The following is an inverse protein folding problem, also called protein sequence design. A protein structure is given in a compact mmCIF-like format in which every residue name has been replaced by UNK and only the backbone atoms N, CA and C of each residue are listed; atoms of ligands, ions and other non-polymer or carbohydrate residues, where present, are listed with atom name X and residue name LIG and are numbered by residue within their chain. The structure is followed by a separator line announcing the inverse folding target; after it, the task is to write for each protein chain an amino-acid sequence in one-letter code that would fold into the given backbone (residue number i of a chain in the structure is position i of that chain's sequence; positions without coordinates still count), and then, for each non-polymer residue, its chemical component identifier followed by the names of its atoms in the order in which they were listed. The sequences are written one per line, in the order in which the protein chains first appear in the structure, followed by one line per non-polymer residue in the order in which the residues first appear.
data_IF_792057128158
#
_entry.id   IF_792057128158
#
_cell.length_a   1.000
_cell.length_b   1.000
_cell.length_c   1.000
_cell.angle_alpha   90.00
_cell.angle_beta   90.00
_cell.angle_gamma   90.00
#
_symmetry.space_group_name_H-M   'P 1'
#
loop_
_entity.id
_entity.type
_entity.pdbx_description
1 polymer ?
#
# COMPACT_ATOMS: atom_id res chain seq x y z
N UNK A 1 9.59 20.82 26.76
CA UNK A 1 9.30 20.70 25.12
C UNK A 1 8.46 20.35 24.77
N UNK A 2 7.54 20.86 24.01
CA UNK A 2 6.30 20.54 23.05
C UNK A 2 6.50 19.59 21.97
N UNK A 3 5.67 18.61 21.97
CA UNK A 3 6.02 16.91 21.13
C UNK A 3 6.52 17.49 19.16
N UNK A 4 6.07 18.62 19.03
CA UNK A 4 6.60 18.68 17.55
C UNK A 4 8.09 19.38 17.77
N UNK A 5 8.59 20.45 18.35
CA UNK A 5 9.76 20.33 19.01
C UNK A 5 10.54 19.08 19.36
N UNK A 6 10.38 18.68 19.74
CA UNK A 6 11.13 17.42 20.17
C UNK A 6 11.09 16.58 19.04
N UNK A 7 10.47 16.20 18.23
CA UNK A 7 9.93 15.32 17.07
C UNK A 7 11.56 16.11 15.70
N UNK A 8 10.98 17.25 15.63
CA UNK A 8 12.04 18.02 14.97
C UNK A 8 12.87 18.15 15.68
N UNK A 9 13.60 18.15 16.48
CA UNK A 9 14.85 17.71 17.14
C UNK A 9 15.32 16.52 17.02
N UNK A 10 14.53 15.68 16.61
CA UNK A 10 15.38 14.16 16.71
C UNK A 10 15.45 13.88 15.01
N UNK A 11 14.46 14.71 14.13
CA UNK A 11 14.53 14.72 12.84
C UNK A 11 16.12 15.18 12.20
N UNK A 12 16.45 16.52 13.07
CA UNK A 12 17.43 17.38 12.69
C UNK A 12 16.97 18.30 11.60
N UNK A 13 15.71 18.52 11.94
CA UNK A 13 14.85 19.95 11.19
C UNK A 13 15.49 21.37 11.78
N UNK A 14 15.83 21.77 10.55
CA UNK A 14 16.93 23.12 11.14
C UNK A 14 16.24 24.37 10.31
N UNK A 15 16.57 25.81 10.65
CA UNK A 15 16.28 26.59 9.54
C UNK A 15 16.52 26.51 8.44
N UNK A 16 17.22 26.11 8.26
CA UNK A 16 18.69 26.13 6.96
C UNK A 16 17.66 24.46 6.07
N UNK A 17 17.62 23.91 6.87
CA UNK A 17 16.88 22.20 6.16
C UNK A 17 16.08 21.80 7.01
N UNK A 18 14.60 22.29 6.82
CA UNK A 18 13.56 21.42 7.55
C UNK A 18 12.90 20.32 7.15
N UNK A 19 13.43 19.76 6.39
CA UNK A 19 12.63 18.52 5.49
C UNK A 19 12.72 17.55 6.86
N UNK A 20 11.52 16.93 6.95
CA UNK A 20 11.38 15.94 8.10
C UNK A 20 12.16 14.21 6.79
N UNK A 21 11.84 14.07 6.04
CA UNK A 21 12.77 13.26 5.30
C UNK A 21 14.49 13.60 4.39
N UNK A 22 14.99 13.42 4.82
CA UNK A 22 16.25 13.64 4.31
C UNK A 22 16.64 13.58 2.31
N UNK A 23 16.30 12.33 2.26
CA UNK A 23 15.98 11.97 1.28
C UNK A 23 15.51 12.07 -0.07
N UNK A 24 14.47 13.07 0.30
CA UNK A 24 13.61 13.47 -0.18
C UNK A 24 14.01 14.98 -0.92
N UNK A 25 14.43 15.31 -2.19
CA UNK A 25 15.34 16.19 -2.32
C UNK A 25 14.58 17.46 -3.60
N UNK A 26 13.85 18.97 -2.84
CA UNK A 26 12.43 19.49 -3.40
C UNK A 26 13.37 19.60 -4.81
N UNK A 27 14.89 20.21 -5.18
CA UNK A 27 15.64 20.67 -6.39
C UNK A 27 15.27 19.43 -7.72
N UNK A 28 15.60 18.19 -7.24
CA UNK A 28 15.80 17.02 -7.99
C UNK A 28 13.90 16.91 -8.36
N UNK A 29 13.04 17.08 -7.84
CA UNK A 29 11.76 17.04 -7.84
C UNK A 29 11.40 17.74 -9.07
N UNK A 30 11.48 18.97 -8.45
CA UNK A 30 11.10 20.34 -9.71
C UNK A 30 11.67 20.02 -10.89
N UNK A 31 12.86 19.62 -11.14
CA UNK A 31 13.65 18.92 -12.31
C UNK A 31 13.40 17.70 -13.40
N UNK A 32 12.99 16.54 -12.36
CA UNK A 32 12.41 15.63 -12.88
C UNK A 32 10.57 15.31 -13.15
N UNK A 33 10.27 16.13 -11.95
CA UNK A 33 8.63 15.92 -12.26
C UNK A 33 8.03 17.65 -12.47
N UNK A 34 8.41 17.62 -13.66
CA UNK A 34 8.37 19.80 -14.07
C UNK A 34 6.77 19.58 -14.43
N UNK A 35 6.22 18.33 -15.24
CA UNK A 35 4.97 19.01 -15.38
C UNK A 35 4.09 17.42 -14.74
N UNK A 36 4.13 16.99 -13.56
CA UNK A 36 3.66 15.79 -13.09
C UNK A 36 2.42 16.89 -12.42
N UNK A 37 0.91 16.46 -12.25
CA UNK A 37 0.10 17.36 -11.84
C UNK A 37 -0.06 17.52 -10.49
N UNK A 38 0.61 16.68 -9.50
CA UNK A 38 0.88 16.77 -8.10
C UNK A 38 2.22 17.40 -7.83
N UNK A 39 3.10 17.76 -8.46
CA UNK A 39 4.07 18.54 -8.11
C UNK A 39 4.27 19.43 -6.93
N UNK A 40 2.88 20.10 -7.10
CA UNK A 40 2.58 21.31 -5.63
C UNK A 40 2.48 20.70 -4.51
N UNK A 41 1.83 19.41 -4.64
CA UNK A 41 1.88 18.94 -3.44
C UNK A 41 2.50 17.75 -3.25
N UNK A 42 3.68 17.16 -3.72
CA UNK A 42 4.55 16.75 -3.30
C UNK A 42 5.49 17.60 -2.93
N UNK A 43 6.61 18.53 -2.88
CA UNK A 43 6.77 20.04 -2.52
C UNK A 43 6.33 20.24 -1.52
N UNK A 44 5.42 20.07 -0.99
CA UNK A 44 4.85 20.50 0.59
C UNK A 44 4.86 18.85 1.26
N UNK A 45 4.66 17.91 0.79
CA UNK A 45 5.14 16.55 1.63
C UNK A 45 6.60 16.67 1.93
N UNK A 46 7.44 17.00 0.57
CA UNK A 46 8.72 17.12 0.79
C UNK A 46 9.34 17.76 1.59
N UNK A 47 8.81 18.85 2.08
CA UNK A 47 9.16 19.96 2.73
C UNK A 47 8.93 20.35 4.18
N UNK A 48 7.96 19.34 4.35
CA UNK A 48 6.95 19.64 5.77
C UNK A 48 6.46 18.26 6.49
N UNK A 49 6.31 17.49 5.60
CA UNK A 49 5.30 16.39 5.98
C UNK A 49 4.13 16.64 5.33
N UNK A 50 3.28 14.99 5.39
CA UNK A 50 1.85 15.17 5.40
C UNK A 50 1.27 16.20 6.99
N UNK A 51 0.50 16.98 6.86
CA UNK A 51 0.30 17.86 8.26
C UNK A 51 -1.49 17.12 7.93
N UNK A 52 -1.94 16.38 8.96
CA UNK A 52 -3.14 15.84 8.97
C UNK A 52 -4.40 16.42 9.33
N UNK A 53 -5.62 16.59 8.11
CA UNK A 53 -6.66 17.46 8.39
C UNK A 53 -7.55 16.47 8.72
N UNK A 54 -8.18 17.04 9.68
CA UNK A 54 -9.09 16.64 10.83
C UNK A 54 -10.46 17.37 10.23
N UNK A 55 -11.50 16.88 9.80
CA UNK A 55 -12.92 16.77 9.69
C UNK A 55 -13.58 17.52 11.00
N UNK A 56 -13.06 16.89 12.15
CA UNK A 56 -13.14 17.41 13.82
C UNK A 56 -11.89 17.15 14.60
N UNK A 57 -11.50 17.62 15.89
CA UNK A 57 -10.69 17.65 16.64
C UNK A 57 -11.35 15.96 17.36
N UNK A 58 -10.11 15.39 17.47
CA UNK A 58 -10.64 14.13 18.45
C UNK A 58 -10.12 14.55 19.67
N UNK A 59 -11.25 14.28 21.01
CA UNK A 59 -11.32 14.26 22.47
C UNK A 59 -9.65 13.81 22.90
N UNK A 60 -9.47 14.36 24.05
CA UNK A 60 -8.55 13.92 24.96
C UNK A 60 -8.40 12.77 25.27
N UNK A 61 -8.01 11.48 25.35
CA UNK A 61 -8.03 10.37 25.82
C UNK A 61 -7.49 10.13 27.88
N UNK A 62 -8.71 9.46 28.23
CA UNK A 62 -8.64 9.76 29.65
C UNK A 62 -8.35 8.26 29.75
N UNK A 63 -8.89 7.61 29.06
CA UNK A 63 -8.49 6.16 29.30
C UNK A 63 -7.94 5.64 27.69
N UNK A 64 -7.11 4.74 27.67
CA UNK A 64 -6.39 4.48 26.51
C UNK A 64 -6.38 2.90 26.63
N UNK A 65 -7.02 2.49 24.79
CA UNK A 65 -7.35 1.32 24.97
C UNK A 65 -5.81 0.24 24.90
N UNK A 66 -6.29 -1.42 25.04
CA UNK A 66 -4.99 -2.04 25.28
C UNK A 66 -5.06 -2.71 23.95
N UNK A 67 -3.99 -2.89 23.72
CA UNK A 67 -3.84 -3.43 22.54
C UNK A 67 -4.40 -4.96 21.82
N UNK A 68 -4.86 -5.05 20.65
CA UNK A 68 -5.57 -6.38 19.98
C UNK A 68 -5.03 -7.88 21.08
N UNK A 69 -5.51 -8.72 21.21
CA UNK A 69 -5.39 -9.82 21.65
C UNK A 69 -4.14 -10.40 20.65
N UNK A 70 -3.62 -10.48 18.98
CA UNK A 70 -2.79 -11.22 18.43
C UNK A 70 -1.83 -9.94 18.69
N UNK A 71 -1.99 -9.04 18.96
CA UNK A 71 -0.63 -8.48 19.18
C UNK A 71 0.34 -8.56 21.05
N UNK A 72 -0.97 -8.91 21.49
CA UNK A 72 -0.21 -9.47 22.72
C UNK A 72 0.13 -10.56 22.65
N UNK A 73 -0.11 -11.57 22.23
CA UNK A 73 -0.14 -13.00 22.15
C UNK A 73 1.08 -12.90 21.40
N UNK A 74 1.59 -11.97 20.12
CA UNK A 74 2.77 -12.27 19.53
C UNK A 74 3.47 -11.12 19.11
N UNK A 75 3.69 -10.69 21.06
CA UNK A 75 4.51 -9.56 21.67
C UNK A 75 6.14 -9.80 20.54
N UNK A 76 6.91 -10.52 20.39
CA UNK A 76 8.17 -10.85 19.96
C UNK A 76 8.34 -10.20 18.42
N UNK A 77 7.02 -10.87 17.78
CA UNK A 77 6.76 -9.92 16.16
C UNK A 77 6.60 -8.54 16.48
N UNK A 78 5.72 -8.13 17.73
CA UNK A 78 5.43 -6.68 17.68
C UNK A 78 6.62 -5.79 17.96
N UNK A 79 7.22 -6.22 18.85
CA UNK A 79 8.51 -5.55 18.96
C UNK A 79 9.85 -5.97 18.00
N UNK A 80 9.88 -6.79 17.30
CA UNK A 80 10.77 -6.96 16.14
C UNK A 80 10.10 -5.84 15.43
N UNK A 81 9.04 -5.53 14.54
CA UNK A 81 8.65 -4.68 13.47
C UNK A 81 8.96 -3.57 14.43
N UNK A 82 8.41 -2.77 15.55
CA UNK A 82 9.12 -1.59 15.91
C UNK A 82 9.95 -1.22 15.89
N UNK A 83 10.60 -2.43 16.11
CA UNK A 83 11.99 -1.88 16.37
C UNK A 83 12.74 -1.67 15.16
N UNK A 84 12.32 -2.82 13.77
CA UNK A 84 12.74 -2.31 12.42
C UNK A 84 12.48 -0.87 11.89
N UNK A 85 11.11 -0.28 12.54
CA UNK A 85 10.67 0.85 11.99
C UNK A 85 11.42 2.29 12.75
N UNK A 86 11.67 1.62 13.96
CA UNK A 86 12.64 2.56 14.97
C UNK A 86 14.38 2.80 14.37
N UNK A 87 14.84 2.18 13.82
CA UNK A 87 15.97 1.84 12.93
C UNK A 87 16.34 2.55 12.03
N UNK A 88 15.17 2.72 11.62
CA UNK A 88 14.78 3.05 10.41
C UNK A 88 14.48 4.63 10.65
N UNK A 89 14.09 5.08 11.80
CA UNK A 89 13.72 6.47 11.72
C UNK A 89 12.58 6.90 12.06
N UNK A 90 11.90 5.89 11.22
CA UNK A 90 10.04 6.04 11.29
C UNK A 90 9.42 5.91 12.23
N UNK A 91 9.26 5.55 13.77
CA UNK A 91 9.05 5.81 14.23
C UNK A 91 10.11 6.17 16.05
N UNK A 92 8.99 6.98 16.93
CA UNK A 92 9.69 7.19 17.96
C UNK A 92 9.87 5.91 19.06
N UNK A 93 10.02 5.37 20.35
CA UNK A 93 9.86 3.98 21.39
C UNK A 93 10.27 5.31 22.71
N UNK A 94 9.45 5.91 22.96
CA UNK A 94 9.61 6.38 24.30
C UNK A 94 9.11 5.70 25.99
N UNK A 95 9.67 6.27 26.51
CA UNK A 95 9.01 5.80 28.00
C UNK A 95 7.51 6.51 28.06
N UNK A 96 6.43 5.34 28.65
CA UNK A 96 5.03 5.89 28.85
C UNK A 96 4.60 7.04 29.47
N UNK A 97 5.91 7.11 30.27
CA UNK A 97 5.71 8.82 31.39
C UNK A 97 5.62 9.95 30.23
N UNK A 98 6.14 10.01 29.22
CA UNK A 98 6.16 10.96 28.54
C UNK A 98 4.41 11.40 27.89
N UNK A 99 3.42 10.32 27.83
CA UNK A 99 1.86 11.01 27.99
C UNK A 99 1.22 11.93 29.16
N UNK A 100 2.02 12.18 30.49
CA UNK A 100 2.22 13.11 31.22
C UNK A 100 2.65 14.43 30.71
N UNK A 101 3.57 14.85 29.73
CA UNK A 101 4.00 15.63 29.44
C UNK A 101 3.55 16.07 27.77
N UNK A 102 2.63 15.13 27.23
CA UNK A 102 2.12 15.10 26.11
C UNK A 102 0.43 14.67 25.92
N UNK A 103 0.06 15.20 26.83
CA UNK A 103 -1.40 14.46 26.94
C UNK A 103 -2.59 14.20 25.87
N UNK A 104 -1.84 15.15 24.54
CA UNK A 104 -2.71 15.12 23.11
C UNK A 104 -2.58 13.95 22.48
N UNK A 105 -1.18 13.82 22.64
CA UNK A 105 -1.71 11.95 21.91
C UNK A 105 -2.06 10.58 22.25
N UNK A 106 -2.88 10.66 20.81
CA UNK A 106 -3.88 9.24 20.77
C UNK A 106 -3.53 8.58 21.14
N UNK A 107 -3.65 7.27 21.15
CA UNK A 107 -3.17 5.97 21.49
C UNK A 107 -4.34 5.35 20.46
N UNK A 108 -3.88 4.44 19.62
CA UNK A 108 -4.46 3.44 18.74
C UNK A 108 -4.07 1.88 19.27
N UNK A 109 -4.70 1.26 18.84
CA UNK A 109 -4.59 -0.38 19.45
C UNK A 109 -3.39 -0.96 18.37
N UNK A 110 -2.62 -1.61 18.64
CA UNK A 110 -1.45 -2.66 17.34
C UNK A 110 -2.33 -4.08 17.82
N UNK A 111 -2.11 -4.30 16.39
CA UNK A 111 -2.72 -5.76 15.67
C UNK A 111 -1.95 -6.57 15.27
N UNK A 112 -1.38 -7.89 15.26
CA UNK A 112 -0.53 -8.52 14.35
C UNK A 112 -1.63 -10.02 13.58
N UNK A 113 -0.60 -9.59 12.13
CA UNK A 113 -1.61 -10.31 11.43
C UNK A 113 -0.23 -11.29 10.32
N UNK A 114 -1.02 -12.58 10.34
CA UNK A 114 -0.23 -13.47 9.61
C UNK A 114 0.60 -13.15 7.92
N UNK A 115 1.66 -12.87 8.05
CA UNK A 115 2.66 -12.86 6.30
C UNK A 115 2.52 -14.05 5.70
N UNK A 116 1.54 -14.05 4.66
CA UNK A 116 1.91 -14.81 3.69
C UNK A 116 2.16 -16.72 4.07
N UNK A 117 3.11 -17.04 3.66
CA UNK A 117 3.25 -18.98 4.53
C UNK A 117 4.09 -18.38 5.39
N UNK A 118 4.71 -17.49 5.98
CA UNK A 118 5.89 -17.64 6.45
C UNK A 118 4.87 -17.86 8.17
N UNK A 119 6.37 -18.41 9.00
CA UNK A 119 5.91 -19.06 10.33
C UNK A 119 5.10 -17.41 11.25
N UNK A 120 4.18 -18.12 12.16
CA UNK A 120 3.55 -16.92 11.89
C UNK A 120 3.79 -16.98 14.06
N UNK A 121 4.78 -17.94 14.20
CA UNK A 121 5.74 -17.23 15.31
C UNK A 121 6.82 -16.21 15.25
N UNK A 122 7.55 -16.44 14.00
CA UNK A 122 8.49 -15.05 13.93
C UNK A 122 7.97 -13.89 12.87
N UNK A 123 7.05 -14.06 11.96
CA UNK A 123 6.38 -13.70 11.12
C UNK A 123 5.14 -12.99 11.31
N UNK A 124 4.98 -11.63 11.06
CA UNK A 124 3.63 -10.98 10.98
C UNK A 124 3.79 -9.82 10.61
N UNK A 125 3.15 -8.82 9.82
CA UNK A 125 2.78 -7.72 9.75
C UNK A 125 1.87 -7.12 11.31
N UNK A 126 2.31 -6.21 11.69
CA UNK A 126 2.15 -5.11 12.39
C UNK A 126 0.98 -3.73 12.14
N UNK A 127 -0.14 -4.04 12.25
CA UNK A 127 -1.15 -2.79 11.76
C UNK A 127 -1.26 -2.22 13.19
N UNK A 128 -1.03 -0.96 12.86
CA UNK A 128 -2.00 0.15 13.99
C UNK A 128 -3.28 0.29 13.60
N UNK A 129 -4.79 -0.02 14.20
CA UNK A 129 -5.78 0.08 14.20
C UNK A 129 -6.17 1.42 14.37
N UNK A 130 -5.68 2.80 13.24
CA UNK A 130 -6.52 3.64 13.34
C UNK A 130 -8.08 3.78 12.83
N UNK A 131 -8.54 2.08 12.58
CA UNK A 131 -10.00 2.41 12.81
C UNK A 131 -10.87 2.10 14.11
N UNK A 132 -10.05 1.83 14.95
CA UNK A 132 -10.52 1.72 16.13
C UNK A 132 -10.86 3.12 17.30
N UNK A 133 -11.86 3.15 18.24
CA UNK A 133 -12.87 2.40 18.09
C UNK A 133 -13.92 3.22 17.23
N UNK A 134 -14.55 2.25 16.40
CA UNK A 134 -15.51 2.47 14.99
C UNK A 134 -16.22 3.99 15.55
N UNK A 135 -16.70 4.91 14.66
CA UNK A 135 -17.13 6.24 14.83
C UNK A 135 -16.50 7.19 15.44
N UNK A 136 -15.11 7.01 16.26
CA UNK A 136 -14.49 8.10 16.90
C UNK A 136 -13.24 7.42 17.01
N UNK A 137 -13.07 7.12 15.72
CA UNK A 137 -11.22 6.51 15.64
C UNK A 137 -10.52 7.74 14.72
N UNK A 138 -9.14 7.47 14.99
CA UNK A 138 -8.57 8.47 13.94
C UNK A 138 -9.10 8.57 11.83
N UNK A 139 -9.39 7.06 11.44
CA UNK A 139 -9.62 7.32 10.78
C UNK A 139 -10.98 8.28 10.37
N UNK A 140 -12.37 7.93 11.51
CA UNK A 140 -13.14 8.51 11.23
C UNK A 140 -12.77 10.49 11.54
N UNK A 141 -12.38 10.60 12.47
CA UNK A 141 -11.58 12.30 12.65
C UNK A 141 -10.81 12.82 11.09
N UNK A 142 -10.45 11.68 10.66
CA UNK A 142 -9.42 12.15 8.97
C UNK A 142 -10.10 12.54 8.11
N UNK A 143 -10.12 13.98 7.75
CA UNK A 143 -11.09 14.52 6.65
C UNK A 143 -10.86 13.68 5.22
N UNK A 144 -11.46 13.22 4.75
CA UNK A 144 -11.41 12.44 3.84
C UNK A 144 -11.17 13.14 2.59
N UNK A 145 -12.27 14.16 2.49
CA UNK A 145 -11.32 15.39 1.28
C UNK A 145 -10.33 15.65 1.03
N UNK A 146 -9.67 16.04 1.94
CA UNK A 146 -7.90 16.28 1.97
C UNK A 146 -7.06 15.18 1.37
N UNK A 147 -7.77 13.84 0.98
CA UNK A 147 -7.20 12.76 0.72
C UNK A 147 -7.15 12.58 -0.95
N UNK A 148 -5.81 13.03 -1.40
CA UNK A 148 -5.94 11.94 -3.09
C UNK A 148 -6.43 10.90 -2.97
N UNK A 149 -7.72 10.97 -4.27
CA UNK A 149 -7.87 9.35 -4.53
C UNK A 149 -7.00 8.95 -5.30
N UNK A 150 -6.52 7.98 -5.33
CA UNK A 150 -6.03 7.39 -6.57
C UNK A 150 -6.41 7.05 -7.73
N UNK A 151 -6.76 7.57 -8.98
CA UNK A 151 -7.07 6.88 -10.28
C UNK A 151 -6.07 5.83 -10.78
N UNK A 152 -6.37 4.61 -10.53
CA UNK A 152 -5.65 3.29 -11.21
C UNK A 152 -6.37 2.90 -12.50
N UNK A 153 -5.14 2.85 -14.07
CA UNK A 153 -5.84 1.84 -15.18
C UNK A 153 -6.34 0.35 -14.35
N UNK A 154 -7.23 0.02 -15.42
CA UNK A 154 -7.23 -1.33 -15.12
C UNK A 154 -6.41 -2.17 -15.51
N UNK A 155 -5.95 -3.52 -15.25
CA UNK A 155 -4.66 -4.30 -15.39
C UNK A 155 -5.00 -4.61 -16.47
N UNK A 156 -5.90 -4.48 -17.45
CA UNK A 156 -6.15 -5.15 -19.01
C UNK A 156 -4.90 -3.97 -20.32
N UNK A 157 -4.40 -2.63 -19.51
CA UNK A 157 -3.52 -2.52 -19.93
C UNK A 157 -1.99 -2.92 -20.01
N UNK A 158 -1.91 -3.49 -19.07
CA UNK A 158 -0.78 -4.13 -19.46
C UNK A 158 -0.89 -5.55 -20.79
N UNK A 159 -1.97 -6.33 -20.97
CA UNK A 159 -1.98 -6.96 -21.89
C UNK A 159 -2.09 -6.33 -23.28
N UNK A 160 -3.05 -4.71 -23.08
CA UNK A 160 -2.92 -4.59 -24.68
C UNK A 160 -1.39 -3.92 -24.90
N UNK A 161 -0.24 -3.32 -24.40
CA UNK A 161 0.98 -2.89 -24.36
C UNK A 161 1.64 -3.48 -24.70
N UNK A 162 1.53 -5.70 -24.38
CA UNK A 162 2.03 -6.95 -25.09
C UNK A 162 1.58 -6.75 -26.09
N UNK A 163 0.32 -6.93 -26.98
CA UNK A 163 -0.14 -6.96 -27.82
C UNK A 163 0.19 -5.50 -28.55
N UNK A 164 0.37 -4.88 -28.56
CA UNK A 164 0.90 -3.75 -28.85
C UNK A 164 2.44 -3.85 -29.62
N UNK A 165 3.08 -4.05 -28.72
CA UNK A 165 4.50 -4.23 -28.60
C UNK A 165 4.56 -5.74 -29.34
N UNK A 166 3.97 -6.75 -29.44
CA UNK A 166 4.04 -7.73 -30.30
C UNK A 166 3.59 -7.29 -31.50
N UNK A 167 3.17 -6.66 -32.14
CA UNK A 167 2.52 -5.62 -33.58
C UNK A 167 3.79 -5.25 -33.95
N UNK A 168 4.18 -4.57 -33.35
CA UNK A 168 5.03 -3.76 -33.38
C UNK A 168 6.66 -4.18 -34.04
N UNK A 169 6.63 -5.41 -33.08
CA UNK A 169 8.08 -6.19 -33.30
C UNK A 169 7.97 -7.54 -33.61
N UNK A 170 6.81 -8.22 -34.56
CA UNK A 170 6.44 -9.41 -34.70
C UNK A 170 7.49 -10.40 -34.10
N UNK A 171 8.66 -10.65 -34.25
CA UNK A 171 9.54 -11.54 -34.25
C UNK A 171 10.57 -11.05 -33.08
N UNK A 172 10.34 -10.09 -32.14
CA UNK A 172 11.02 -10.30 -31.33
C UNK A 172 10.52 -10.56 -30.35
N UNK A 173 11.08 -11.44 -28.83
CA UNK A 173 10.46 -11.21 -27.83
C UNK A 173 9.91 -10.40 -27.12
N UNK A 174 8.33 -10.04 -26.52
CA UNK A 174 8.43 -8.98 -25.26
C UNK A 174 7.50 -9.77 -24.02
N UNK A 175 8.60 -9.09 -22.83
CA UNK A 175 9.01 -9.73 -22.02
C UNK A 175 8.54 -8.23 -21.49
N UNK A 176 8.23 -9.12 -19.85
CA UNK A 176 7.75 -8.12 -19.10
C UNK A 176 8.36 -8.53 -17.23
N UNK A 177 8.10 -7.44 -16.78
CA UNK A 177 8.90 -6.77 -15.63
C UNK A 177 8.29 -6.45 -14.72
N UNK A 178 8.58 -6.64 -13.57
CA UNK A 178 7.71 -5.91 -12.47
C UNK A 178 8.67 -6.13 -11.22
N UNK A 179 8.91 -4.54 -10.65
CA UNK A 179 9.57 -3.90 -10.06
C UNK A 179 8.83 -3.34 -8.52
N UNK A 180 9.23 -3.38 -7.42
CA UNK A 180 8.51 -2.93 -6.30
C UNK A 180 9.46 -1.77 -5.52
N UNK A 181 8.55 -0.79 -5.09
CA UNK A 181 8.77 0.10 -4.00
C UNK A 181 9.00 -0.28 -2.67
N UNK A 182 10.24 0.07 -2.02
CA UNK A 182 10.29 -0.86 -0.71
C UNK A 182 9.90 0.24 0.41
N UNK A 183 8.99 -0.15 1.47
CA UNK A 183 8.29 0.54 2.12
C UNK A 183 6.91 1.22 1.93
N UNK A 184 7.53 1.38 0.97
CA UNK A 184 5.78 2.13 0.18
C UNK A 184 5.22 3.41 1.15
N UNK A 185 4.32 3.17 1.91
CA UNK A 185 3.62 4.69 2.59
C UNK A 185 5.05 5.31 3.93
N UNK A 186 5.58 4.26 3.80
CA UNK A 186 6.62 4.69 5.40
C UNK A 186 7.79 5.21 4.61
N UNK A 187 7.89 6.07 3.18
CA UNK A 187 8.89 6.75 2.69
C UNK A 187 8.31 8.42 2.83
N UNK A 188 6.44 8.24 3.11
CA UNK A 188 6.16 9.73 3.27
C UNK A 188 6.26 9.80 5.17
N UNK A 189 6.69 11.00 5.07
CA UNK A 189 6.94 11.15 6.89
C UNK A 189 5.56 12.35 7.02
N UNK A 190 5.40 12.35 8.39
CA UNK A 190 3.73 12.78 9.16
C UNK A 190 4.74 14.24 10.27
N UNK A 191 3.82 15.50 9.30
CA UNK A 191 4.94 16.54 10.22
C UNK A 191 4.31 16.40 11.55
N UNK A 192 5.73 17.17 11.90
CA UNK A 192 5.66 17.49 12.96
C UNK A 192 4.69 17.64 14.32
N UNK A 193 3.43 18.21 13.62
CA UNK A 193 2.29 19.24 14.03
C UNK A 193 1.18 18.38 14.31
N UNK A 194 1.51 16.80 13.88
CA UNK A 194 0.34 16.16 13.07
C UNK A 194 0.97 14.45 13.97
N UNK A 195 2.25 14.33 14.42
CA UNK A 195 2.76 12.80 14.93
C UNK A 195 1.68 12.62 15.71
N UNK A 196 1.10 13.73 17.00
CA UNK A 196 0.34 13.27 18.33
C UNK A 196 -1.07 12.35 17.68
N UNK A 197 -1.26 12.39 16.66
CA UNK A 197 -2.50 11.19 16.22
C UNK A 197 -2.24 10.37 15.88
N UNK A 198 -0.67 9.30 16.07
CA UNK A 198 -0.52 8.15 15.89
C UNK A 198 0.32 7.53 16.94
N UNK A 199 -0.20 7.39 17.87
CA UNK A 199 0.35 6.89 19.15
C UNK A 199 -0.40 5.25 19.06
N UNK A 200 0.78 4.53 19.82
CA UNK A 200 0.58 3.31 20.25
C UNK A 200 1.28 2.79 21.67
N UNK A 201 0.56 1.78 21.97
CA UNK A 201 1.59 1.42 23.28
C UNK A 201 2.01 0.17 23.12
N UNK A 202 2.63 -0.08 24.23
CA UNK A 202 3.60 -1.37 24.41
C UNK A 202 3.29 -1.66 26.20
N UNK A 203 2.03 -2.11 26.50
CA UNK A 203 2.13 -2.11 27.79
C UNK A 203 3.20 -3.04 28.54
N UNK A 204 3.31 -4.31 28.19
CA UNK A 204 4.27 -4.92 28.53
C UNK A 204 5.46 -4.46 28.84
N UNK A 205 6.30 -3.60 27.90
CA UNK A 205 7.81 -2.87 27.83
C UNK A 205 7.68 -1.74 28.96
N UNK A 206 5.99 -0.68 29.18
CA UNK A 206 5.78 0.55 29.53
C UNK A 206 6.26 1.53 28.81
N UNK A 207 6.04 1.36 27.32
CA UNK A 207 6.52 2.28 26.31
C UNK A 207 5.86 2.73 25.20
N UNK A 208 5.25 4.08 25.00
CA UNK A 208 4.35 4.41 23.70
C UNK A 208 5.17 4.40 22.49
N UNK A 209 5.03 4.18 21.16
CA UNK A 209 5.32 4.34 19.83
C UNK A 209 4.51 5.34 19.49
N UNK A 210 5.54 6.79 18.62
CA UNK A 210 4.90 7.38 17.95
C UNK A 210 5.36 7.10 16.49
N UNK A 211 4.49 7.24 15.32
CA UNK A 211 4.84 7.06 14.13
C UNK A 211 5.61 8.14 13.47
N UNK A 212 6.45 8.31 12.92
CA UNK A 212 6.79 9.89 12.40
C UNK A 212 6.63 9.45 10.77
N UNK A 213 6.41 8.36 10.17
CA UNK A 213 6.30 8.25 8.78
C UNK A 213 4.77 7.73 8.81
N UNK A 214 4.00 7.19 7.64
CA UNK A 214 2.54 7.39 6.94
C UNK A 214 2.14 5.76 7.76
N UNK A 215 1.48 5.48 8.92
CA UNK A 215 1.59 3.81 8.62
C UNK A 215 0.43 3.33 8.20
N UNK A 216 0.65 2.38 8.42
CA UNK A 216 -0.58 1.09 7.87
C UNK A 216 -1.42 1.08 9.10
N UNK A 217 -2.74 1.41 8.35
CA UNK A 217 -4.00 1.80 9.00
C UNK A 217 -4.72 2.11 8.96
N UNK A 218 -3.88 3.77 8.28
CA UNK A 218 -4.13 5.21 8.66
C UNK A 218 -4.85 5.24 6.81
N UNK A 219 -6.23 5.80 6.93
CA UNK A 219 -6.72 5.78 6.04
C UNK A 219 -6.45 6.71 4.48
N UNK A 220 -5.39 7.67 5.16
CA UNK A 220 -4.86 8.63 4.00
C UNK A 220 -3.29 7.87 3.95
N UNK A 221 -2.67 7.72 4.33
CA UNK A 221 -1.01 6.70 3.75
C UNK A 221 -1.60 6.37 3.01
N UNK A 222 -2.24 5.38 1.90
CA UNK A 222 -2.22 5.06 0.36
C UNK A 222 -2.26 6.06 -0.09
N UNK A 223 -3.49 7.50 -0.19
CA UNK A 223 -3.54 8.74 -1.05
C UNK A 223 -2.50 9.42 -1.25
N UNK A 224 -1.73 9.52 0.36
CA UNK A 224 -0.61 10.45 0.22
C UNK A 224 0.47 9.82 -0.40
N UNK A 225 1.04 8.61 0.01
CA UNK A 225 1.76 8.34 -0.84
C UNK A 225 1.85 7.63 -2.07
N UNK A 226 0.58 7.76 -2.98
CA UNK A 226 0.23 7.81 -4.62
C UNK A 226 0.75 9.24 -4.88
N UNK A 227 0.97 10.17 -4.49
CA UNK A 227 1.36 11.39 -5.01
C UNK A 227 2.83 11.34 -5.35
N UNK A 228 3.43 10.51 -4.55
CA UNK A 228 5.06 10.27 -4.68
C UNK A 228 5.08 8.66 -5.62
N UNK A 229 4.26 7.89 -5.60
CA UNK A 229 4.34 6.68 -6.28
C UNK A 229 3.67 6.98 -7.84
N UNK A 230 2.75 8.21 -8.21
CA UNK A 230 2.40 8.86 -9.21
C UNK A 230 3.38 9.69 -9.93
N UNK A 231 4.55 10.19 -8.95
CA UNK A 231 5.45 11.55 -9.63
C UNK A 231 6.92 9.67 -9.72
N UNK A 232 7.17 9.22 -9.10
CA UNK A 232 7.90 7.36 -9.59
C UNK A 232 7.13 7.20 -11.09
N UNK A 233 5.92 6.94 -11.27
CA UNK A 233 5.51 6.39 -12.60
C UNK A 233 5.58 7.47 -13.41
N UNK A 234 5.45 8.95 -13.59
CA UNK A 234 5.40 9.99 -14.49
C UNK A 234 6.83 9.77 -14.57
N UNK A 235 7.82 9.82 -13.84
CA UNK A 235 9.47 10.30 -14.01
C UNK A 235 10.01 8.77 -15.15
N UNK A 236 9.53 7.31 -14.70
CA UNK A 236 9.50 6.79 -15.02
C UNK A 236 8.99 6.57 -16.93
N UNK A 237 7.56 6.70 -16.82
CA UNK A 237 6.77 6.97 -18.02
C UNK A 237 7.55 8.06 -19.01
N UNK A 238 8.05 9.01 -18.72
CA UNK A 238 8.27 10.16 -19.35
C UNK A 238 9.86 9.95 -19.56
N UNK A 239 10.26 8.81 -19.65
CA UNK A 239 11.85 8.32 -19.92
C UNK A 239 11.85 8.08 -21.05
N UNK A 240 12.72 8.89 -22.28
CA UNK A 240 12.49 8.36 -23.62
C UNK A 240 13.70 7.41 -24.43
N UNK A 241 13.69 6.65 -25.37
CA UNK A 241 14.78 5.92 -25.50
C UNK A 241 15.03 6.07 -27.02
N UNK A 242 16.16 5.08 -27.61
CA UNK A 242 15.58 5.22 -29.19
C UNK A 242 14.55 4.21 -29.77
N UNK A 243 14.00 2.84 -29.10
CA UNK A 243 12.90 2.09 -28.87
C UNK A 243 11.99 3.06 -28.22
N UNK A 244 12.04 3.98 -27.65
CA UNK A 244 10.50 4.76 -27.03
C UNK A 244 10.31 5.89 -26.69
N UNK A 245 10.17 6.65 -28.04
CA UNK A 245 10.72 7.81 -28.64
C UNK A 245 9.62 8.62 -27.64
N UNK A 246 8.22 8.21 -27.30
CA UNK A 246 7.76 8.77 -26.69
C UNK A 246 7.23 8.52 -24.84
N UNK A 247 8.07 7.61 -24.42
CA UNK A 247 8.02 7.44 -22.90
C UNK A 247 7.69 5.87 -22.72
N UNK A 248 8.33 5.21 -21.96
CA UNK A 248 8.56 3.76 -21.63
C UNK A 248 6.88 3.51 -20.75
N UNK A 249 6.68 2.67 -21.12
CA UNK A 249 5.30 1.75 -20.37
C UNK A 249 5.75 1.62 -19.26
N UNK A 250 4.83 1.91 -18.58
CA UNK A 250 4.77 1.75 -17.13
C UNK A 250 3.15 1.69 -16.57
N UNK A 251 2.80 0.40 -16.20
CA UNK A 251 1.12 0.05 -15.17
C UNK A 251 1.93 0.01 -13.54
N UNK A 252 1.44 1.53 -12.95
CA UNK A 252 1.64 1.40 -11.94
C UNK A 252 0.41 1.21 -10.92
N UNK A 253 0.49 0.49 -9.93
CA UNK A 253 -0.71 0.80 -8.76
C UNK A 253 -0.02 0.49 -7.36
N UNK A 254 -0.14 1.22 -6.29
CA UNK A 254 0.60 1.43 -5.64
C UNK A 254 2.35 1.55 -5.45
N UNK A 255 2.44 0.12 -4.43
CA UNK A 255 4.25 -0.19 -4.70
C UNK A 255 4.40 -0.99 -6.00
N UNK A 256 3.39 -1.37 -6.62
CA UNK A 256 3.88 -2.09 -7.99
C UNK A 256 4.38 -1.23 -9.27
N UNK A 257 5.00 -1.56 -9.42
CA UNK A 257 5.32 -0.77 -11.08
C UNK A 257 5.63 -2.57 -11.96
N UNK A 258 5.22 -2.43 -13.19
CA UNK A 258 4.74 -3.18 -14.33
C UNK A 258 5.19 -2.94 -16.03
N UNK A 259 6.28 -2.91 -16.17
CA UNK A 259 7.07 -2.82 -17.56
C UNK A 259 6.42 -3.97 -18.22
N UNK A 260 6.59 -3.22 -19.52
CA UNK A 260 6.37 -4.37 -21.01
C UNK A 260 7.61 -3.69 -22.04
N UNK A 261 8.60 -4.58 -22.84
CA UNK A 261 9.53 -4.39 -23.47
C UNK A 261 9.82 -4.97 -24.68
N UNK A 262 9.81 -5.18 -25.51
CA UNK A 262 10.69 -5.55 -26.42
C UNK A 262 11.95 -5.82 -26.37
N UNK A 263 12.22 -7.52 -26.22
CA UNK A 263 14.00 -7.60 -26.11
C UNK A 263 14.94 -6.70 -27.35
N UNK A 264 14.82 -6.04 -27.50
CA UNK A 264 16.03 -5.19 -28.45
C UNK A 264 17.00 -4.73 -27.86
N UNK A 265 18.06 -5.15 -28.33
CA UNK A 265 19.38 -4.44 -28.09
C UNK A 265 19.27 -4.23 -26.24
N UNK A 266 19.32 -3.22 -25.59
CA UNK A 266 19.14 -2.60 -23.90
C UNK A 266 18.14 -2.51 -24.11
N UNK A 267 17.14 -2.59 -25.04
CA UNK A 267 15.98 -1.65 -24.00
C UNK A 267 15.07 -2.04 -22.95
N UNK A 268 15.06 -3.84 -22.74
CA UNK A 268 14.91 -4.19 -21.27
C UNK A 268 16.06 -3.67 -19.93
N UNK A 269 17.20 -3.44 -20.17
CA UNK A 269 18.09 -2.83 -19.07
C UNK A 269 17.65 -1.38 -19.29
N UNK A 270 17.62 -0.26 -20.24
CA UNK A 270 16.98 0.94 -20.44
C UNK A 270 15.89 1.19 -19.28
N UNK A 271 14.79 0.27 -19.72
CA UNK A 271 13.68 0.03 -18.91
C UNK A 271 13.57 -0.15 -17.20
N UNK A 272 14.53 -0.75 -16.95
CA UNK A 272 14.91 -1.50 -15.95
C UNK A 272 15.63 -0.26 -15.02
N UNK A 273 16.79 0.20 -15.60
CA UNK A 273 17.72 1.24 -14.92
C UNK A 273 16.17 2.65 -15.02
N UNK A 274 15.83 2.70 -16.08
CA UNK A 274 14.67 4.02 -15.59
C UNK A 274 13.84 4.28 -14.75
N UNK A 275 13.37 3.09 -14.39
CA UNK A 275 12.07 2.52 -13.00
C UNK A 275 13.18 2.83 -11.97
N UNK A 276 14.25 2.65 -11.67
CA UNK A 276 15.15 2.76 -10.39
C UNK A 276 15.82 3.94 -10.45
N UNK A 277 16.10 4.75 -11.46
CA UNK A 277 16.45 6.02 -11.46
C UNK A 277 14.89 6.80 -10.59
N UNK A 278 13.69 6.59 -11.39
CA UNK A 278 12.59 7.40 -10.96
C UNK A 278 12.39 7.19 -9.74
N UNK A 279 12.36 6.12 -8.85
CA UNK A 279 12.48 5.44 -7.56
C UNK A 279 13.63 6.43 -6.68
N UNK A 280 14.71 6.35 -7.03
CA UNK A 280 16.00 6.90 -5.94
C UNK A 280 16.08 8.62 -6.28
N UNK A 281 15.32 9.11 -7.29
CA UNK A 281 15.19 10.24 -8.15
C UNK A 281 14.08 11.25 -7.19
N UNK A 282 13.04 10.40 -6.79
CA UNK A 282 12.02 10.60 -6.29
C UNK A 282 11.51 10.56 -4.15
N UNK A 283 12.07 9.40 -4.26
CA UNK A 283 12.04 8.71 -2.88
C UNK A 283 13.18 8.42 -2.00
N UNK A 284 14.47 8.42 -2.72
CA UNK A 284 15.73 8.14 -2.60
C UNK A 284 16.36 6.38 -3.03
N UNK A 285 17.52 6.40 -2.82
CA UNK A 285 17.77 4.84 -3.03
C UNK A 285 17.19 3.72 -2.16
N UNK A 286 16.89 4.07 -0.99
CA UNK A 286 16.34 3.07 -0.05
C UNK A 286 14.68 2.49 -0.80
N UNK A 287 14.11 3.37 -1.11
CA UNK A 287 13.28 2.94 -1.81
C UNK A 287 13.22 2.00 -2.67
N UNK A 288 14.17 1.37 -3.68
CA UNK A 288 14.23 0.38 -4.49
C UNK A 288 14.18 -0.67 -3.74
N UNK A 289 13.42 -1.64 -4.08
CA UNK A 289 13.48 -3.05 -3.57
C UNK A 289 14.59 -4.07 -4.32
N UNK A 290 15.73 -4.12 -4.31
CA UNK A 290 16.03 -4.79 -5.26
C UNK A 290 16.24 -6.55 -5.34
N UNK A 291 14.90 -7.02 -4.05
CA UNK A 291 14.84 -8.14 -3.94
C UNK A 291 13.85 -8.30 -4.67
N UNK A 292 12.62 -7.24 -5.00
CA UNK A 292 11.44 -7.95 -5.43
C UNK A 292 11.37 -7.54 -7.27
N UNK A 293 12.47 -7.17 -7.45
CA UNK A 293 12.48 -6.66 -8.97
C UNK A 293 12.59 -8.30 -9.35
N UNK A 294 11.72 -8.61 -10.61
CA UNK A 294 12.17 -9.41 -11.19
C UNK A 294 12.40 -9.55 -12.64
N UNK A 295 13.38 -10.84 -12.83
CA UNK A 295 13.88 -10.95 -14.38
C UNK A 295 13.00 -10.54 -15.25
N UNK A 296 13.73 -10.03 -16.61
CA UNK A 296 12.40 -10.27 -18.01
C UNK A 296 11.92 -11.13 -17.99
N UNK A 297 11.24 -11.42 -18.58
CA UNK A 297 10.53 -12.80 -18.76
C UNK A 297 8.90 -12.73 -19.42
N UNK A 298 9.08 -13.73 -20.59
CA UNK A 298 7.87 -13.77 -21.53
C UNK A 298 6.71 -14.72 -20.84
N UNK A 299 7.03 -15.03 -19.58
CA UNK A 299 6.19 -15.74 -18.90
C UNK A 299 6.07 -15.17 -17.41
N UNK A 300 5.45 -14.48 -16.75
CA UNK A 300 5.40 -13.36 -15.36
C UNK A 300 4.12 -13.30 -15.14
N UNK A 301 4.33 -13.56 -13.77
CA UNK A 301 3.77 -13.16 -12.66
C UNK A 301 3.85 -11.77 -12.12
N UNK A 302 2.65 -10.68 -12.43
CA UNK A 302 2.38 -9.72 -11.57
C UNK A 302 1.04 -9.52 -11.81
N UNK A 303 0.31 -8.74 -10.51
CA UNK A 303 -0.65 -8.47 -9.98
C UNK A 303 -1.63 -9.47 -9.59
N UNK A 304 -1.25 -10.06 -9.46
CA UNK A 304 -1.46 -12.01 -8.97
C UNK A 304 -2.52 -12.67 -10.29
N UNK A 305 -1.88 -12.24 -11.33
CA UNK A 305 -1.88 -12.42 -12.54
C UNK A 305 -0.95 -13.39 -13.49
N UNK A 306 -0.70 -14.23 -13.71
CA UNK A 306 0.16 -14.71 -15.04
C UNK A 306 -0.05 -14.62 -16.39
N UNK A 307 0.51 -13.70 -16.94
CA UNK A 307 0.48 -13.02 -18.61
C UNK A 307 1.40 -13.61 -19.00
N UNK A 308 1.10 -14.37 -20.46
CA UNK A 308 2.02 -15.02 -20.72
C UNK A 308 2.03 -14.14 -22.37
N UNK A 309 3.63 -13.85 -22.66
CA UNK A 309 3.58 -12.93 -23.87
C UNK A 309 3.77 -13.65 -25.48
N UNK A 310 3.93 -14.77 -25.06
CA UNK A 310 4.05 -15.92 -26.09
C UNK A 310 2.63 -16.21 -26.70
N UNK A 311 1.90 -17.19 -25.36
CA UNK A 311 0.99 -17.31 -25.94
C UNK A 311 -0.70 -16.64 -25.96
N UNK A 312 -0.13 -15.19 -25.47
CA UNK A 312 -0.91 -14.14 -25.48
C UNK A 312 -2.49 -14.39 -24.71
N UNK A 313 -1.90 -15.12 -23.52
CA UNK A 313 -3.08 -15.13 -22.62
C UNK A 313 -2.75 -14.42 -21.16
N UNK A 314 -3.81 -14.35 -20.26
CA UNK A 314 -3.85 -13.28 -18.99
C UNK A 314 -4.72 -14.94 -18.15
N UNK A 315 -3.99 -15.21 -17.37
CA UNK A 315 -4.41 -16.51 -16.29
C UNK A 315 -4.29 -16.39 -15.04
N UNK A 316 -5.28 -16.80 -14.15
CA UNK A 316 -5.44 -16.70 -12.64
C UNK A 316 -3.91 -18.04 -12.54
N UNK A 317 -3.36 -17.96 -11.59
CA UNK A 317 -2.03 -18.99 -10.98
C UNK A 317 -3.37 -19.81 -10.30
N UNK A 318 -3.20 -21.41 -10.47
CA UNK A 318 -3.49 -22.17 -10.39
C UNK A 318 -3.88 -22.40 -8.99
N UNK A 319 -2.72 -22.07 -8.08
CA UNK A 319 -2.93 -22.35 -5.95
C UNK A 319 -4.18 -21.00 -5.86
N UNK A 320 -4.49 -20.00 -6.56
CA UNK A 320 -5.30 -18.78 -6.68
C UNK A 320 -6.26 -19.69 -6.76
N UNK A 321 -6.66 -20.55 -8.09
CA UNK A 321 -7.48 -21.13 -8.68
C UNK A 321 -8.37 -22.51 -7.11
N UNK A 322 -6.95 -23.13 -7.00
CA UNK A 322 -7.58 -23.93 -5.99
C UNK A 322 -8.36 -23.52 -4.82
N UNK A 323 -7.79 -22.30 -4.37
CA UNK A 323 -7.93 -21.22 -3.07
C UNK A 323 -9.49 -20.82 -2.95
N UNK A 324 -9.63 -20.65 -4.35
CA UNK A 324 -11.30 -19.80 -5.00
C UNK A 324 -12.39 -20.89 -5.01
N UNK A 325 -12.01 -22.08 -5.66
CA UNK A 325 -13.00 -23.23 -5.17
C UNK A 325 -13.25 -23.69 -4.20
N UNK A 326 -11.68 -23.57 -3.18
CA UNK A 326 -12.04 -24.28 -1.77
C UNK A 326 -13.48 -23.33 -1.22
N UNK A 327 -13.30 -22.26 -1.22
CA UNK A 327 -13.96 -20.69 -0.38
C UNK A 327 -15.61 -20.74 -1.25
N UNK A 328 -15.64 -21.39 -2.75
CA UNK A 328 -16.45 -21.65 -3.33
C UNK A 328 -17.45 -22.89 -2.27
N UNK A 329 -16.53 -23.97 -2.50
CA UNK A 329 -17.38 -25.23 -2.19
C UNK A 329 -17.98 -24.98 -0.52
N UNK A 330 -16.65 -24.43 0.57
CA UNK A 330 -17.29 -23.86 1.55
C UNK A 330 -18.15 -22.96 1.87
N UNK A 331 -18.84 -22.21 0.90
CA UNK A 331 -19.93 -21.48 0.87
C UNK A 331 -21.35 -21.53 0.55
N UNK A 332 -21.09 -22.63 -0.63
CA UNK A 332 -22.06 -23.69 -1.29
C UNK A 332 -22.59 -24.41 0.37
N UNK A 333 -21.81 -25.37 0.54
CA UNK A 333 -22.42 -26.14 2.02
C UNK A 333 -22.84 -25.23 2.83
N UNK A 334 -22.40 -24.11 3.02
CA UNK A 334 -23.42 -22.98 4.35
C UNK A 334 -24.46 -22.64 4.51
N UNK A 335 -24.86 -22.75 5.46
CA UNK A 335 -26.26 -22.25 5.77
C UNK A 335 -26.38 -20.11 5.75
N UNK A 336 -24.85 -20.63 6.53
CA UNK A 336 -24.65 -18.97 6.57
C UNK A 336 -22.95 -18.63 6.57
N UNK A 337 -22.74 -17.58 6.22
CA UNK A 337 -21.22 -17.04 6.29
C UNK A 337 -21.10 -15.93 7.38
N UNK A 338 -19.38 -15.95 7.99
CA UNK A 338 -19.14 -15.01 8.50
C UNK A 338 -19.08 -13.58 7.95
N UNK A 339 -19.36 -12.42 8.41
CA UNK A 339 -18.88 -11.08 7.54
C UNK A 339 -17.41 -11.25 6.88
N UNK A 340 -16.13 -11.99 7.44
CA UNK A 340 -14.92 -12.48 7.17
C UNK A 340 -15.28 -13.37 6.25
N UNK A 341 -15.79 -14.42 6.38
CA UNK A 341 -16.11 -15.66 5.28
C UNK A 341 -16.90 -14.95 3.65
N UNK A 342 -17.81 -14.19 4.24
CA UNK A 342 -18.10 -13.61 2.71
C UNK A 342 -17.57 -12.41 1.82
N UNK A 343 -16.72 -11.71 3.01
CA UNK A 343 -15.88 -10.65 1.96
C UNK A 343 -14.33 -11.34 1.44
N UNK A 344 -13.97 -12.72 2.30
CA UNK A 344 -13.22 -14.01 1.11
C UNK A 344 -13.64 -14.53 -0.04
N UNK A 345 -14.88 -14.98 0.04
CA UNK A 345 -15.57 -15.31 -1.20
C UNK A 345 -15.74 -14.36 -1.98
N UNK A 346 -15.80 -13.03 -1.78
CA UNK A 346 -16.11 -11.63 -2.69
C UNK A 346 -14.99 -11.19 -3.50
N UNK A 347 -14.18 -11.34 -2.58
CA UNK A 347 -12.66 -11.01 -2.61
C UNK A 347 -11.72 -11.91 -3.99
N UNK A 348 -12.39 -13.28 -3.56
CA UNK A 348 -11.79 -14.24 -4.36
C UNK A 348 -12.26 -14.86 -5.54
N UNK A 349 -13.61 -14.85 -5.62
CA UNK A 349 -14.40 -14.20 -7.22
C UNK A 349 -14.37 -13.23 -7.75
N UNK A 350 -14.13 -12.15 -7.53
CA UNK A 350 -13.20 -10.66 -8.10
C UNK A 350 -11.91 -11.20 -8.98
N UNK A 351 -11.67 -12.01 -8.38
CA UNK A 351 -10.07 -12.07 -9.02
C UNK A 351 -10.46 -12.70 -10.01
N UNK A 352 -11.24 -14.09 -10.22
CA UNK A 352 -11.81 -15.12 -11.04
C UNK A 352 -12.27 -13.93 -12.45
N UNK A 353 -13.23 -13.46 -11.69
CA UNK A 353 -13.98 -12.06 -12.76
C UNK A 353 -13.07 -11.25 -13.49
N UNK A 354 -12.18 -11.24 -12.77
CA UNK A 354 -11.10 -10.40 -14.21
C UNK A 354 -10.58 -10.81 -15.70
N UNK A 355 -10.42 -12.29 -15.40
CA UNK A 355 -10.02 -13.26 -16.29
C UNK A 355 -11.08 -14.08 -17.11
N UNK A 356 -12.69 -14.34 -16.25
CA UNK A 356 -13.78 -14.66 -16.77
C UNK A 356 -14.53 -13.03 -17.16
N UNK A 357 -14.57 -12.79 -18.13
CA UNK A 357 -15.89 -11.53 -18.03
C UNK A 357 -16.89 -12.27 -17.79
N UNK A 358 -17.84 -13.94 -18.29
CA UNK A 358 -18.83 -13.94 -18.10
C UNK A 358 -19.20 -14.38 -16.75
N UNK A 359 -17.96 -14.49 -15.59
CA UNK A 359 -18.42 -14.30 -14.48
C UNK A 359 -18.97 -13.38 -13.30
N UNK A 360 -18.40 -11.84 -14.40
CA UNK A 360 -19.13 -10.61 -13.32
C UNK A 360 -20.77 -10.65 -13.14
N UNK A 361 -21.86 -11.05 -13.81
CA UNK A 361 -22.79 -11.08 -13.45
C UNK A 361 -23.38 -11.83 -12.30
N UNK A 362 -22.40 -12.66 -12.02
CA UNK A 362 -22.59 -13.85 -10.62
C UNK A 362 -22.50 -13.27 -9.90
N UNK A 363 -21.33 -12.34 -9.59
CA UNK A 363 -20.60 -11.54 -8.39
C UNK A 363 -21.32 -10.74 -8.34
N UNK A 364 -21.96 -9.82 -9.14
CA UNK A 364 -23.15 -8.30 -9.17
C UNK A 364 -24.00 -9.01 -8.21
N UNK A 365 -25.09 -9.98 -8.61
CA UNK A 365 -25.99 -10.78 -7.86
C UNK A 365 -25.42 -11.46 -6.66
N UNK A 366 -24.36 -11.84 -6.16
CA UNK A 366 -23.80 -12.13 -4.70
C UNK A 366 -23.33 -10.75 -3.48
N UNK A 367 -22.65 -9.79 -4.79
CA UNK A 367 -23.07 -8.48 -3.40
C UNK A 367 -23.83 -7.56 -3.02
N UNK A 368 -25.06 -8.01 -3.45
CA UNK A 368 -25.99 -6.72 -3.21
C UNK A 368 -26.16 -6.83 -1.55
N UNK A 369 -25.60 -7.65 -0.78
CA UNK A 369 -25.62 -7.49 0.11
C UNK A 369 -24.08 -7.69 0.86
N UNK A 370 -23.40 -6.82 0.00
CA UNK A 370 -22.38 -6.51 0.59
C UNK A 370 -21.91 -4.83 1.67
N UNK A 371 -23.32 -4.36 0.91
CA UNK A 371 -23.59 -2.65 1.43
C UNK A 371 -23.96 -2.25 2.82
N UNK A 372 -24.85 -4.13 3.13
CA UNK A 372 -25.65 -4.03 4.74
C UNK A 372 -24.92 -4.52 5.70
N UNK A 373 -23.61 -4.92 5.83
CA UNK A 373 -22.97 -6.13 6.31
C UNK A 373 -22.34 -5.33 7.63
N UNK A 374 -22.84 -5.91 8.83
CA UNK A 374 -22.60 -5.27 10.27
C UNK A 374 -21.55 -6.42 10.70
N UNK A 375 -20.68 -5.91 11.44
CA UNK A 375 -19.21 -6.51 12.12
C UNK A 375 -19.57 -7.91 12.61
N UNK A 376 -20.57 -8.11 13.03
CA UNK A 376 -21.06 -9.48 14.14
C UNK A 376 -21.62 -9.88 13.07
N UNK A 377 -23.04 -9.69 12.36
CA UNK A 377 -23.87 -10.17 11.47
C UNK A 377 -23.68 -11.70 10.52
N UNK A 378 -24.04 -12.76 10.61
CA UNK A 378 -23.90 -13.70 9.78
C UNK A 378 -24.53 -13.57 8.24
N UNK A 379 -24.34 -13.53 7.41
CA UNK A 379 -25.12 -13.53 6.06
C UNK A 379 -25.65 -14.87 5.34
N UNK A 380 -26.60 -14.88 5.55
CA UNK A 380 -27.36 -16.60 5.36
C UNK A 380 -27.22 -16.57 3.63
N UNK A 381 -26.64 -17.48 3.52
CA UNK A 381 -26.57 -18.08 2.04
C UNK A 381 -28.00 -18.40 1.60
N UNK A 382 -28.72 -17.87 0.49
CA UNK A 382 -30.36 -18.02 -0.22
C UNK A 382 -29.64 -18.41 -1.68
N UNK A 383 -30.76 -19.45 -2.24
CA UNK A 383 -30.76 -20.38 -3.19
C UNK A 383 -30.49 -19.85 -4.05
N UNK A 384 -30.46 -18.06 -4.46
CA UNK A 384 -30.38 -17.70 -5.75
C UNK A 384 -28.64 -17.25 -5.63
N UNK A 385 -27.85 -17.19 -4.46
CA UNK A 385 -26.52 -17.39 -4.02
C UNK A 385 -26.09 -18.68 -4.27
N UNK A 386 -26.72 -19.70 -3.95
CA UNK A 386 -26.27 -21.34 -3.85
C UNK A 386 -26.08 -21.41 -5.46
N UNK A 387 -27.32 -21.03 -6.54
CA UNK A 387 -27.35 -20.95 -7.79
C UNK A 387 -26.06 -20.34 -8.52
N UNK A 388 -25.39 -19.27 -7.85
CA UNK A 388 -24.41 -18.09 -8.10
C UNK A 388 -23.13 -18.86 -8.04
N UNK A 389 -23.05 -20.11 -7.66
CA UNK A 389 -21.70 -20.37 -6.99
C UNK A 389 -21.36 -21.91 -8.17
N UNK A 390 -22.49 -22.55 -8.50
CA UNK A 390 -22.66 -23.08 -9.00
C UNK A 390 -21.87 -23.00 -10.81
#
# INVERSE_FOLDING_TARGET
MILPAFVELVRGQTADDYRPNKNLVPGVLNEVCKSYAHLEELQRIVQGGVEVRLSKTPPRQVQRPPNHGSARDRLNVLRKNIRKEQDAGRCLVLDRDRLKQWPEIIISPFGVVNKGNEDANVSGRTIHDLSYLEGTSINDYTDQDSITKPEYTHCDAVAAEILRSKRAHPRVRVCVMAGDVASAFRNISIHSNSVYLFGGHIEEDDVIVIELAAPFGWTGSPGFYEIAGGAVAYVHGSHTTGEYPGGVFNYHWVDDHINVAADIGTSCEDVDRSLRYAMAAVLGADAINTKKFTDWNTRQRVLGLMFDTVAETVSIPTEKIIKARSIVAAAYSASSLSRQAYLSLMGSLRRVATCIRAARPFLQRLRRHESYLQRFQRVPITPDMQQDLI
#
